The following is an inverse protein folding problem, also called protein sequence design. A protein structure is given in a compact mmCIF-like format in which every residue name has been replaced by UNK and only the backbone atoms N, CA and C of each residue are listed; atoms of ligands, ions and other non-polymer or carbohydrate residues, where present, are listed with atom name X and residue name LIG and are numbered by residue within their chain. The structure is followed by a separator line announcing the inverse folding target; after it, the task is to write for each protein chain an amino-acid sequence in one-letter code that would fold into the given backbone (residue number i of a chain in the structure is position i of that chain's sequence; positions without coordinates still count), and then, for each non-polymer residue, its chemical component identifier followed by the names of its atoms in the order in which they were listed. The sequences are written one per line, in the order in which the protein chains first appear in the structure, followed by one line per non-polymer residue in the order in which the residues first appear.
data_IF_545867923983
#
_entry.id   IF_545867923983
#
_cell.length_a   1.000
_cell.length_b   1.000
_cell.length_c   1.000
_cell.angle_alpha   90.00
_cell.angle_beta   90.00
_cell.angle_gamma   90.00
#
_symmetry.space_group_name_H-M   'P 1'
#
loop_
_entity.id
_entity.type
_entity.pdbx_description
1 polymer ?
#
# COMPACT_ATOMS: atom_id res chain seq x y z
N UNK A 1 9.47 -2.84 28.48
CA UNK A 1 9.05 -2.59 26.78
C UNK A 1 9.60 -2.04 26.60
N UNK A 2 10.31 -2.61 25.46
CA UNK A 2 11.22 -1.70 24.33
C UNK A 2 10.25 -0.98 23.27
N UNK A 3 10.30 -0.07 23.21
CA UNK A 3 9.42 1.14 22.26
C UNK A 3 9.69 0.95 20.94
N UNK A 4 8.95 0.12 19.98
CA UNK A 4 9.40 -0.27 18.65
C UNK A 4 9.17 1.62 18.36
N UNK A 5 10.03 2.33 17.65
CA UNK A 5 10.05 3.28 16.74
C UNK A 5 9.31 2.81 15.42
N UNK A 6 8.23 3.44 15.50
CA UNK A 6 7.58 3.53 14.35
C UNK A 6 8.62 4.22 13.00
N UNK A 7 9.34 3.72 12.18
CA UNK A 7 10.11 4.12 11.14
C UNK A 7 8.99 4.80 9.52
N UNK A 8 8.25 5.58 9.95
CA UNK A 8 7.31 5.92 8.63
C UNK A 8 7.55 7.70 8.46
N UNK A 9 8.05 7.73 8.92
CA UNK A 9 8.73 9.63 8.70
C UNK A 9 9.46 9.10 7.16
N UNK A 10 9.28 9.49 6.55
CA UNK A 10 9.37 9.60 4.88
C UNK A 10 10.59 9.38 4.54
N UNK A 11 10.71 8.32 3.21
CA UNK A 11 11.93 7.80 2.90
C UNK A 11 12.16 8.71 1.74
N UNK A 12 12.93 9.26 2.57
CA UNK A 12 12.58 11.00 0.90
C UNK A 12 13.98 10.34 -0.38
N UNK A 13 14.68 9.73 -0.34
CA UNK A 13 15.65 9.08 -1.09
C UNK A 13 15.31 7.66 -1.18
N UNK A 14 16.08 7.15 -2.14
CA UNK A 14 16.13 6.06 -2.43
C UNK A 14 17.23 4.85 -1.46
N UNK A 15 18.16 5.84 -0.97
CA UNK A 15 19.30 5.53 0.09
C UNK A 15 18.70 5.78 0.74
N UNK A 16 17.47 5.87 1.38
CA UNK A 16 16.34 5.88 2.90
C UNK A 16 16.11 4.48 2.53
N UNK A 17 15.18 4.62 1.40
CA UNK A 17 14.48 3.40 1.10
C UNK A 17 15.52 1.88 0.93
N UNK A 18 16.80 1.83 1.02
CA UNK A 18 17.16 0.85 1.09
C UNK A 18 17.85 0.53 2.50
N UNK A 19 18.06 1.69 3.48
CA UNK A 19 18.45 1.38 4.81
C UNK A 19 16.61 0.99 5.66
N UNK A 20 15.74 1.36 5.57
CA UNK A 20 14.16 1.01 5.56
C UNK A 20 13.89 -0.80 5.21
N UNK A 21 14.25 -1.00 3.53
CA UNK A 21 14.40 -2.42 3.53
C UNK A 21 14.93 -3.33 4.49
N UNK A 22 16.38 -3.11 4.93
CA UNK A 22 17.19 -3.34 5.72
C UNK A 22 17.02 -3.86 7.30
N UNK A 23 16.00 -2.49 7.98
CA UNK A 23 16.24 -2.80 9.56
C UNK A 23 14.24 -3.00 9.34
N UNK A 24 13.65 -3.16 8.68
CA UNK A 24 12.42 -3.94 8.23
C UNK A 24 12.49 -5.45 8.43
N UNK A 25 13.71 -5.81 7.62
CA UNK A 25 13.86 -7.18 7.37
C UNK A 25 14.64 -7.73 8.93
N UNK A 26 14.97 -6.73 10.30
CA UNK A 26 16.22 -6.53 11.24
C UNK A 26 16.94 -7.27 10.99
N UNK A 27 17.97 -6.58 9.57
CA UNK A 27 19.60 -7.17 9.29
C UNK A 27 20.48 -6.37 9.91
N UNK A 28 21.47 -6.31 10.73
CA UNK A 28 22.49 -5.12 10.19
C UNK A 28 23.31 -5.13 9.05
N UNK A 29 24.07 -4.14 8.84
CA UNK A 29 24.34 -3.81 7.29
C UNK A 29 25.18 -4.92 6.92
N UNK A 30 25.82 -5.61 7.47
CA UNK A 30 26.78 -6.43 6.97
C UNK A 30 26.31 -8.16 6.96
N UNK A 31 24.86 -8.53 7.44
CA UNK A 31 24.10 -9.51 7.10
C UNK A 31 23.31 -9.05 6.02
N UNK A 32 22.89 -7.65 5.99
CA UNK A 32 22.14 -7.05 4.57
C UNK A 32 23.24 -7.38 3.20
N UNK A 33 24.20 -7.18 3.28
CA UNK A 33 25.22 -6.74 2.68
C UNK A 33 25.75 -8.78 2.08
N UNK A 34 25.90 -9.40 2.46
CA UNK A 34 26.03 -10.98 2.72
C UNK A 34 24.62 -11.28 1.73
N UNK A 35 23.45 -10.66 1.80
CA UNK A 35 22.07 -11.61 1.44
C UNK A 35 22.13 -11.13 0.24
N UNK A 36 22.40 -9.55 -0.22
CA UNK A 36 22.45 -9.12 -1.39
C UNK A 36 23.74 -9.32 -2.57
N UNK A 37 24.69 -9.32 -1.87
CA UNK A 37 25.59 -9.90 -2.52
C UNK A 37 26.92 -8.76 -2.32
N UNK A 38 27.11 -8.13 -1.78
CA UNK A 38 28.13 -7.13 -1.57
C UNK A 38 29.18 -6.97 -0.38
N UNK A 39 29.40 -5.83 0.10
CA UNK A 39 30.31 -5.71 1.30
C UNK A 39 29.73 -4.75 2.16
N UNK A 40 30.02 -5.00 3.60
CA UNK A 40 29.36 -4.04 4.82
C UNK A 40 29.23 -2.45 4.39
N UNK A 41 30.63 -2.18 4.32
CA UNK A 41 30.70 -0.88 3.60
C UNK A 41 30.10 -0.18 2.79
N UNK A 42 29.95 -0.93 1.30
CA UNK A 42 29.06 -0.42 0.17
C UNK A 42 27.37 -0.13 0.94
N UNK A 43 27.03 -1.16 1.80
CA UNK A 43 25.60 -0.56 2.24
C UNK A 43 25.38 0.91 3.04
N UNK A 44 26.84 1.14 3.79
CA UNK A 44 27.17 2.16 4.77
C UNK A 44 27.32 3.19 3.86
N UNK A 45 27.87 3.31 3.28
CA UNK A 45 28.28 4.47 1.70
C UNK A 45 26.92 5.15 1.18
N UNK A 46 25.69 3.94 1.15
CA UNK A 46 24.95 3.73 0.22
C UNK A 46 24.01 4.60 0.97
N UNK A 47 23.94 3.68 2.96
CA UNK A 47 22.58 4.88 3.55
C UNK A 47 22.83 5.62 3.90
N UNK A 48 24.46 6.20 3.63
CA UNK A 48 24.42 7.91 4.50
C UNK A 48 24.45 8.93 3.33
N UNK A 49 24.33 8.35 2.24
CA UNK A 49 24.12 8.95 0.93
C UNK A 49 25.50 9.22 0.38
N UNK A 50 26.76 8.44 0.79
CA UNK A 50 27.79 9.17 -0.07
C UNK A 50 28.11 7.98 -1.38
N UNK A 51 27.13 7.24 -1.87
CA UNK A 51 27.15 6.00 -3.06
C UNK A 51 25.58 6.12 -3.38
N UNK A 52 26.01 5.83 -4.35
CA UNK A 52 24.99 5.56 -5.62
C UNK A 52 24.25 4.24 -5.57
N UNK A 53 22.69 3.91 -5.72
CA UNK A 53 22.35 2.91 -5.54
C UNK A 53 22.76 2.23 -7.01
N UNK A 54 22.71 1.43 -7.24
CA UNK A 54 23.46 0.16 -8.49
C UNK A 54 21.43 0.03 -9.21
N UNK A 55 21.12 -0.28 -9.99
CA UNK A 55 20.36 -1.10 -10.55
C UNK A 55 20.65 -2.45 -10.30
N UNK A 56 21.68 -3.10 -9.75
CA UNK A 56 22.01 -4.63 -9.51
C UNK A 56 21.54 -4.63 -7.90
N UNK A 57 22.04 -3.56 -7.21
CA UNK A 57 21.24 -3.99 -5.79
C UNK A 57 19.85 -3.83 -5.51
N UNK A 58 19.27 -2.50 -6.64
CA UNK A 58 17.65 -3.07 -6.61
C UNK A 58 17.23 -3.91 -6.93
N UNK A 59 17.55 -4.74 -7.81
CA UNK A 59 17.06 -5.64 -8.22
C UNK A 59 17.09 -7.23 -7.05
N UNK A 60 18.64 -7.19 -6.29
CA UNK A 60 18.34 -8.43 -5.20
C UNK A 60 17.82 -7.69 -4.06
N UNK A 61 17.43 -6.10 -3.99
CA UNK A 61 16.72 -5.98 -2.82
C UNK A 61 14.97 -6.61 -3.19
N UNK A 62 14.90 -6.21 -4.74
CA UNK A 62 13.42 -6.60 -5.05
C UNK A 62 13.26 -8.04 -4.87
N UNK A 63 14.27 -9.03 -4.91
CA UNK A 63 13.83 -10.67 -4.92
C UNK A 63 13.94 -10.76 -3.26
N UNK A 64 14.34 -9.98 -2.69
CA UNK A 64 13.87 -10.21 -1.32
C UNK A 64 12.48 -9.95 -0.88
N UNK A 65 11.69 -9.53 -1.91
CA UNK A 65 9.97 -9.30 -1.78
C UNK A 65 9.37 -7.90 -1.86
N UNK A 66 10.51 -6.97 -1.64
CA UNK A 66 10.35 -5.56 -1.86
C UNK A 66 9.26 -4.85 -3.18
N UNK A 67 8.79 -4.25 -2.93
CA UNK A 67 8.18 -3.39 -4.53
C UNK A 67 8.98 -2.48 -5.17
N UNK A 68 9.42 -2.78 -6.16
CA UNK A 68 10.42 -1.80 -7.14
C UNK A 68 9.92 -0.53 -7.10
N UNK A 69 8.85 -0.31 -7.65
CA UNK A 69 8.51 1.00 -7.58
C UNK A 69 7.81 1.33 -6.43
N UNK A 70 8.06 1.12 -5.07
CA UNK A 70 8.13 2.05 -3.91
C UNK A 70 9.96 2.27 -3.53
N UNK A 71 10.58 1.38 -3.74
CA UNK A 71 12.27 1.34 -4.04
C UNK A 71 12.52 2.79 -5.11
N UNK A 72 12.55 2.59 -5.98
CA UNK A 72 12.91 3.33 -7.12
C UNK A 72 11.86 4.97 -6.88
N UNK A 73 10.67 4.79 -6.60
CA UNK A 73 9.97 6.69 -6.58
C UNK A 73 8.97 6.83 -5.32
N UNK A 74 9.68 6.20 -4.52
CA UNK A 74 8.76 6.28 -3.02
C UNK A 74 7.17 5.86 -3.01
N UNK A 75 6.43 5.41 -4.21
CA UNK A 75 5.22 4.76 -4.14
C UNK A 75 4.89 3.48 -4.65
N UNK A 76 4.09 2.89 -3.89
CA UNK A 76 3.93 1.24 -4.52
C UNK A 76 2.83 1.45 -5.12
N UNK A 77 2.44 0.44 -5.89
CA UNK A 77 1.52 0.35 -7.48
C UNK A 77 0.08 0.39 -6.34
N UNK A 78 -0.18 -0.28 -5.50
CA UNK A 78 -1.23 0.19 -3.96
C UNK A 78 -1.59 2.00 -4.44
N UNK A 79 -0.57 3.13 -4.06
CA UNK A 79 -1.03 3.92 -4.01
C UNK A 79 -1.01 5.19 -5.48
N UNK A 80 -0.16 4.20 -6.52
CA UNK A 80 -0.22 4.64 -7.99
C UNK A 80 -1.62 4.19 -8.09
N UNK A 81 -2.20 3.23 -8.45
CA UNK A 81 -3.53 2.84 -8.55
C UNK A 81 -4.80 3.22 -8.00
N UNK A 82 -4.51 3.71 -6.58
CA UNK A 82 -5.09 4.54 -5.58
C UNK A 82 -5.58 5.96 -6.24
N UNK A 83 -4.10 6.66 -6.30
CA UNK A 83 -3.94 8.02 -7.47
C UNK A 83 -4.77 8.07 -8.79
N UNK A 84 -4.49 6.88 -9.37
CA UNK A 84 -5.10 7.03 -10.71
C UNK A 84 -6.92 6.49 -11.09
N UNK A 85 -6.71 6.09 -9.32
CA UNK A 85 -8.18 5.27 -9.00
C UNK A 85 -9.03 6.77 -8.74
N UNK A 86 -8.62 7.53 -7.59
CA UNK A 86 -8.99 8.75 -7.46
C UNK A 86 -9.45 9.91 -8.33
N UNK A 87 -8.69 9.50 -9.79
CA UNK A 87 -8.81 10.48 -10.85
C UNK A 87 -10.20 10.28 -12.21
N UNK A 88 -10.47 8.99 -12.32
CA UNK A 88 -10.83 8.31 -13.51
C UNK A 88 -12.71 7.78 -13.74
N UNK A 89 -13.30 7.72 -12.19
CA UNK A 89 -14.83 7.77 -12.32
C UNK A 89 -15.75 7.89 -11.34
N UNK A 90 -17.02 8.18 -11.10
CA UNK A 90 -17.85 8.43 -10.31
C UNK A 90 -18.29 7.19 -9.67
N UNK A 91 -17.74 6.12 -10.37
CA UNK A 91 -18.77 4.75 -10.19
C UNK A 91 -17.47 4.64 -8.80
N UNK A 92 -16.47 4.51 -9.23
CA UNK A 92 -15.16 4.39 -8.20
C UNK A 92 -15.50 5.01 -7.32
N UNK A 93 -15.31 6.11 -7.31
CA UNK A 93 -15.61 6.50 -5.53
C UNK A 93 -16.93 6.11 -4.87
N UNK A 94 -17.84 5.96 -5.56
CA UNK A 94 -18.75 4.78 -4.90
C UNK A 94 -18.41 4.10 -4.09
N UNK A 95 -17.45 3.02 -5.05
CA UNK A 95 -17.29 1.60 -4.64
C UNK A 95 -15.93 1.91 -3.51
N UNK A 96 -15.58 2.82 -3.55
CA UNK A 96 -14.36 3.23 -2.29
C UNK A 96 -15.17 3.63 -0.94
N UNK A 97 -15.88 4.45 -1.31
CA UNK A 97 -16.63 4.63 0.23
C UNK A 97 -17.54 3.60 0.34
N UNK A 98 -17.78 2.50 -0.57
CA UNK A 98 -18.50 1.25 0.22
C UNK A 98 -17.53 0.31 0.94
N UNK A 99 -16.46 0.26 0.29
CA UNK A 99 -15.54 -0.45 0.73
C UNK A 99 -14.94 0.05 2.69
N UNK A 100 -14.74 1.47 1.94
CA UNK A 100 -14.47 2.07 3.36
C UNK A 100 -15.30 1.45 4.69
N UNK A 101 -16.27 1.53 4.05
CA UNK A 101 -17.67 1.13 5.63
C UNK A 101 -17.60 -0.10 5.96
N UNK A 102 -17.41 -0.86 4.81
CA UNK A 102 -17.59 -2.47 4.97
C UNK A 102 -16.54 -2.55 5.89
N UNK A 103 -15.12 -2.34 5.68
CA UNK A 103 -14.16 -3.00 5.96
C UNK A 103 -13.84 -3.31 7.63
N UNK A 104 -14.62 -2.83 8.53
CA UNK A 104 -14.97 -3.60 9.75
C UNK A 104 -15.68 -3.83 10.46
N UNK A 105 -16.45 -4.34 9.45
CA UNK A 105 -17.79 -5.05 9.60
C UNK A 105 -17.90 -6.96 10.06
N UNK A 106 -18.63 -7.20 11.04
CA UNK A 106 -18.77 -8.58 11.36
C UNK A 106 -18.79 -9.41 10.03
N UNK A 107 -18.51 -10.51 9.47
CA UNK A 107 -18.45 -11.66 8.91
C UNK A 107 -19.73 -11.71 7.92
N UNK A 108 -20.65 -12.02 9.46
CA UNK A 108 -22.11 -12.39 9.11
C UNK A 108 -22.39 -11.40 8.46
N UNK A 109 -22.56 -9.77 8.24
CA UNK A 109 -22.99 -8.80 8.29
C UNK A 109 -22.27 -8.29 7.02
N UNK A 110 -21.13 -9.00 6.64
CA UNK A 110 -20.81 -9.17 5.08
C UNK A 110 -21.68 -9.99 4.70
N UNK A 111 -21.76 -11.37 4.73
CA UNK A 111 -22.32 -12.36 3.80
C UNK A 111 -24.14 -12.08 4.06
N UNK A 112 -24.49 -11.23 4.59
CA UNK A 112 -25.72 -11.01 4.74
C UNK A 112 -25.71 -9.80 3.11
N UNK A 113 -24.83 -8.67 3.60
CA UNK A 113 -24.75 -7.85 2.43
C UNK A 113 -24.14 -8.45 0.81
N UNK A 114 -23.34 -9.32 1.21
CA UNK A 114 -22.87 -9.95 -0.67
C UNK A 114 -24.79 -10.85 -0.68
N UNK A 115 -25.25 -11.33 -0.29
CA UNK A 115 -26.43 -12.11 -0.63
C UNK A 115 -27.66 -10.90 -1.16
N UNK A 116 -27.66 -9.78 -0.58
CA UNK A 116 -28.52 -8.65 -1.05
C UNK A 116 -27.67 -8.23 -2.21
N UNK A 117 -26.46 -7.87 -2.53
CA UNK A 117 -25.60 -7.35 -3.49
C UNK A 117 -26.15 -8.38 -4.66
N UNK A 118 -26.24 -9.91 -4.98
CA UNK A 118 -26.22 -10.83 -5.60
C UNK A 118 -27.63 -10.79 -6.19
N UNK A 119 -28.85 -10.53 -5.47
CA UNK A 119 -30.17 -10.79 -5.65
C UNK A 119 -30.71 -9.61 -6.24
N UNK A 120 -29.84 -8.26 -5.87
CA UNK A 120 -30.05 -7.15 -6.65
C UNK A 120 -29.69 -7.47 -8.01
N UNK A 121 -28.50 -7.80 -8.26
CA UNK A 121 -27.73 -7.67 -9.56
C UNK A 121 -28.35 -9.14 -10.51
N UNK A 122 -29.18 -9.90 -9.86
CA UNK A 122 -30.14 -10.45 -10.31
C UNK A 122 -31.14 -9.85 -10.74
N UNK A 123 -31.79 -9.36 -10.16
CA UNK A 123 -33.14 -8.48 -10.77
C UNK A 123 -32.95 -7.32 -11.26
N UNK A 124 -31.79 -6.93 -11.01
CA UNK A 124 -31.92 -5.35 -11.96
C UNK A 124 -31.36 -4.63 -13.09
N UNK A 125 -31.62 -6.59 -13.87
CA UNK A 125 -31.75 -6.15 -15.28
C UNK A 125 -32.82 -5.87 -15.69
N UNK A 126 -34.19 -5.84 -15.03
CA UNK A 126 -35.39 -5.03 -15.37
C UNK A 126 -36.30 -4.32 -14.53
N UNK A 127 -35.80 -3.71 -14.13
CA UNK A 127 -36.02 -3.01 -13.38
C UNK A 127 -35.64 -1.29 -12.91
N UNK A 128 -36.56 -0.07 -13.11
CA UNK A 128 -36.02 1.36 -13.03
C UNK A 128 -35.35 1.37 -11.00
N UNK A 129 -34.30 2.38 -10.85
CA UNK A 129 -33.68 2.29 -9.29
C UNK A 129 -34.40 3.11 -8.64
N UNK A 130 -34.83 3.27 -7.37
CA UNK A 130 -35.60 3.74 -6.01
C UNK A 130 -34.87 4.77 -6.03
N UNK A 131 -35.62 6.16 -6.47
CA UNK A 131 -34.72 7.53 -5.84
C UNK A 131 -34.23 7.39 -4.81
N UNK A 132 -33.14 7.62 -4.88
CA UNK A 132 -32.18 7.75 -3.52
C UNK A 132 -32.19 9.08 -2.96
N UNK A 133 -33.39 9.52 -2.07
CA UNK A 133 -33.51 10.71 -1.18
C UNK A 133 -32.56 10.97 -0.58
N UNK A 134 -31.39 11.81 -1.03
CA UNK A 134 -30.18 12.21 -0.35
C UNK A 134 -30.65 12.32 1.19
N UNK A 135 -29.83 11.95 2.28
CA UNK A 135 -30.20 11.91 3.76
C UNK A 135 -29.59 13.34 4.28
N UNK A 136 -31.11 13.86 4.55
CA UNK A 136 -30.72 15.39 4.90
C UNK A 136 -29.58 15.25 6.49
N UNK A 137 -28.66 15.78 6.25
CA UNK A 137 -27.80 15.75 7.48
C UNK A 137 -28.73 16.09 8.96
N UNK A 138 -28.13 14.96 9.58
CA UNK A 138 -28.32 15.09 11.24
C UNK A 138 -27.93 16.17 11.63
N UNK A 139 -27.90 17.56 12.10
CA UNK A 139 -27.18 18.82 12.74
C UNK A 139 -26.96 18.17 14.03
N UNK A 140 -25.78 18.23 14.37
CA UNK A 140 -25.31 17.44 15.78
C UNK A 140 -26.45 17.96 17.11
#
# INVERSE_FOLDING_TARGET
MRQVKTVTDKADTINDRIRIARVVSELSQKEFAARIGTQQNVISEIENGSRRVTANLIQEVGKMGFDLNWLLYGTSDNDAVSELVYSISDNKKILLNIFADLKDLPTKDLLYLQEAIEVYVKHHATAPLPEIKQRKGLKK
#
